data_IF_830404639858
#
_entry.id   IF_830404639858
#
_cell.length_a   1.000
_cell.length_b   1.000
_cell.length_c   1.000
_cell.angle_alpha   90.00
_cell.angle_beta   90.00
_cell.angle_gamma   90.00
#
_symmetry.space_group_name_H-M   'P 1'
#
loop_
_entity.id
_entity.type
_entity.pdbx_description
1 polymer ?
#
# COMPACT_ATOMS: atom_id res chain seq x y z
N UNK A 1 32.16 40.70 15.69
CA UNK A 1 30.98 40.41 14.41
C UNK A 1 32.06 40.63 13.31
N UNK A 2 32.25 38.74 13.10
CA UNK A 2 32.77 38.92 11.93
C UNK A 2 31.69 38.57 10.86
N UNK A 3 31.40 39.39 9.55
CA UNK A 3 30.38 39.19 8.67
C UNK A 3 31.31 37.73 7.50
N UNK A 4 30.65 36.62 7.59
CA UNK A 4 31.12 35.56 6.95
C UNK A 4 30.33 36.21 5.01
N UNK A 5 31.23 36.84 4.36
CA UNK A 5 30.65 36.95 3.26
C UNK A 5 30.72 35.67 2.14
N UNK A 6 29.30 35.10 1.82
CA UNK A 6 29.29 33.87 1.42
C UNK A 6 29.18 34.16 0.15
N UNK A 7 30.90 34.07 -0.93
CA UNK A 7 31.00 34.06 -1.97
C UNK A 7 30.54 33.01 -2.77
N UNK A 8 29.07 32.98 -3.64
CA UNK A 8 28.74 31.71 -4.17
C UNK A 8 29.80 31.02 -5.24
N UNK A 9 30.18 29.99 -4.95
CA UNK A 9 31.16 29.48 -6.27
C UNK A 9 30.36 28.82 -7.95
N UNK A 10 31.07 29.35 -8.46
CA UNK A 10 31.35 29.46 -10.14
C UNK A 10 31.58 28.30 -10.16
N UNK A 11 31.18 26.51 -10.15
CA UNK A 11 31.43 25.60 -10.33
C UNK A 11 30.95 24.99 -11.61
N UNK A 12 31.23 23.77 -12.32
CA UNK A 12 30.17 23.34 -13.32
C UNK A 12 29.09 22.79 -12.37
N UNK A 13 27.87 22.59 -13.12
CA UNK A 13 26.74 21.90 -12.72
C UNK A 13 27.55 20.13 -12.53
N UNK A 14 27.58 19.64 -11.77
CA UNK A 14 27.93 18.19 -10.94
C UNK A 14 29.35 18.46 -10.86
N UNK A 15 29.99 19.07 -10.48
CA UNK A 15 30.95 18.84 -10.14
C UNK A 15 31.31 20.34 -8.69
N UNK A 16 30.34 20.09 -8.19
CA UNK A 16 30.76 20.95 -6.61
C UNK A 16 30.60 19.26 -5.91
N UNK A 17 31.61 20.19 -4.67
CA UNK A 17 31.77 19.10 -3.35
C UNK A 17 30.44 18.68 -3.09
N UNK A 18 29.77 17.75 -2.74
CA UNK A 18 28.95 17.62 -2.00
C UNK A 18 29.19 16.73 -1.08
N UNK A 19 28.28 17.25 0.37
CA UNK A 19 28.26 16.94 1.80
C UNK A 19 27.40 15.33 1.44
N UNK A 20 26.57 15.19 0.81
CA UNK A 20 26.06 14.20 0.57
C UNK A 20 27.08 12.90 0.03
N UNK A 21 27.57 12.22 0.61
CA UNK A 21 28.34 11.07 0.18
C UNK A 21 27.73 9.77 -0.40
N UNK A 22 28.07 8.84 -1.20
CA UNK A 22 27.62 7.62 -1.38
C UNK A 22 27.32 6.60 0.03
N UNK A 23 28.17 6.56 0.77
CA UNK A 23 28.11 5.81 2.05
C UNK A 23 26.72 6.55 2.75
N UNK A 24 26.88 7.99 2.64
CA UNK A 24 25.81 8.39 2.93
C UNK A 24 24.13 8.31 2.75
N UNK A 25 24.26 7.95 1.44
CA UNK A 25 22.83 7.44 0.21
C UNK A 25 22.87 6.07 1.09
N UNK A 26 24.06 4.92 0.89
CA UNK A 26 23.66 3.20 0.72
C UNK A 26 23.55 2.95 2.08
N UNK A 27 23.94 3.61 3.46
CA UNK A 27 24.78 2.95 4.53
C UNK A 27 23.50 3.85 5.55
N UNK A 28 23.07 4.97 5.44
CA UNK A 28 22.50 6.03 6.19
C UNK A 28 20.88 5.67 6.60
N UNK A 29 20.35 5.52 5.89
CA UNK A 29 18.97 5.39 5.79
C UNK A 29 18.01 4.26 6.51
N UNK A 30 17.88 4.06 7.81
CA UNK A 30 16.28 3.28 7.87
C UNK A 30 15.06 3.43 7.73
N UNK A 31 14.91 2.73 6.39
CA UNK A 31 13.17 2.79 6.07
C UNK A 31 12.27 1.93 7.02
N UNK A 32 11.40 2.83 7.12
CA UNK A 32 10.31 2.61 8.25
C UNK A 32 8.72 1.87 7.66
N UNK A 33 8.48 1.11 8.10
CA UNK A 33 7.20 0.43 7.19
C UNK A 33 6.23 -0.46 8.40
N UNK A 34 5.01 -0.56 8.17
CA UNK A 34 3.99 -1.12 8.67
C UNK A 34 3.92 -0.67 10.49
N UNK A 35 3.78 0.95 10.98
CA UNK A 35 3.44 0.90 12.12
C UNK A 35 2.37 0.13 12.65
N UNK A 36 2.93 -0.47 13.68
CA UNK A 36 1.33 -1.33 14.72
C UNK A 36 0.91 -0.81 16.16
N UNK A 37 0.40 -0.46 16.34
CA UNK A 37 0.02 0.04 17.74
C UNK A 37 -0.92 -1.18 18.61
N UNK A 38 -0.57 -1.09 19.44
CA UNK A 38 -0.87 -2.86 20.38
C UNK A 38 -1.33 -1.83 21.66
N UNK A 39 -2.84 -2.07 22.00
CA UNK A 39 -3.19 -1.43 22.99
C UNK A 39 -3.24 -2.30 24.36
N UNK A 40 -3.23 -3.48 24.43
CA UNK A 40 -2.63 -3.97 25.65
C UNK A 40 -1.25 -3.83 26.09
N UNK A 41 -0.06 -3.85 25.15
CA UNK A 41 1.17 -3.42 25.63
C UNK A 41 1.64 -2.13 25.43
N UNK A 42 0.46 -1.11 25.29
CA UNK A 42 1.12 0.30 25.27
C UNK A 42 2.08 0.68 24.19
N UNK A 43 2.08 -0.05 23.38
CA UNK A 43 3.38 -0.06 21.95
C UNK A 43 3.18 -0.09 20.95
N UNK A 44 4.38 0.95 20.15
CA UNK A 44 4.05 0.94 19.09
C UNK A 44 5.11 -0.10 18.77
N UNK A 45 5.11 -0.72 17.29
CA UNK A 45 5.98 -1.69 17.01
C UNK A 45 5.89 -1.23 15.36
N UNK A 46 7.17 -1.45 14.21
CA UNK A 46 7.61 -1.31 13.32
C UNK A 46 8.26 -2.15 12.84
N UNK A 47 8.73 -2.22 11.51
CA UNK A 47 9.79 -2.40 10.53
C UNK A 47 10.75 -1.48 10.18
N UNK A 48 11.89 -1.86 10.46
CA UNK A 48 12.77 -1.09 10.14
C UNK A 48 13.74 -1.87 9.04
N UNK A 49 13.69 -1.60 7.91
CA UNK A 49 14.62 -2.18 6.68
C UNK A 49 16.28 -1.41 6.67
N UNK A 50 17.35 -2.58 7.07
CA UNK A 50 18.25 -1.97 7.53
C UNK A 50 19.16 -2.51 6.46
N UNK A 51 19.73 -1.27 5.53
CA UNK A 51 20.90 -1.98 4.49
C UNK A 51 22.32 -2.81 5.22
N UNK A 52 22.92 -1.87 6.04
CA UNK A 52 24.03 -2.16 6.84
C UNK A 52 24.15 -3.81 7.11
N UNK A 53 22.88 -4.11 7.72
CA UNK A 53 22.42 -5.71 8.33
C UNK A 53 21.99 -6.43 7.27
N UNK A 54 22.66 -6.81 5.63
CA UNK A 54 22.35 -7.29 4.56
C UNK A 54 20.63 -7.22 3.90
N UNK A 55 20.17 -6.10 4.01
CA UNK A 55 18.98 -5.36 4.09
C UNK A 55 17.56 -6.11 4.61
N UNK A 56 18.01 -6.75 5.57
CA UNK A 56 16.99 -7.35 6.65
C UNK A 56 15.97 -6.33 6.98
N UNK A 57 14.65 -7.09 7.54
CA UNK A 57 13.22 -6.19 7.83
C UNK A 57 13.72 -6.75 9.33
N UNK A 58 13.97 -5.97 10.48
CA UNK A 58 14.15 -6.10 11.99
C UNK A 58 12.96 -5.13 12.54
N UNK A 59 12.22 -5.97 13.72
CA UNK A 59 11.00 -5.35 14.10
C UNK A 59 11.45 -4.87 15.36
N UNK A 60 11.06 -3.51 15.81
CA UNK A 60 11.17 -2.49 16.30
C UNK A 60 10.09 -2.32 17.67
N UNK A 61 10.10 -2.22 18.63
CA UNK A 61 8.74 -1.40 19.64
C UNK A 61 9.47 -0.19 20.21
N UNK A 62 8.48 0.75 20.20
CA UNK A 62 8.31 1.32 21.22
C UNK A 62 8.00 1.86 22.50
N UNK A 63 8.04 1.28 23.78
CA UNK A 63 7.30 1.98 24.94
C UNK A 63 6.46 3.02 24.78
N UNK A 64 5.42 3.26 24.97
CA UNK A 64 4.72 4.53 25.06
C UNK A 64 4.32 4.83 26.86
N UNK A 65 4.63 5.73 27.06
CA UNK A 65 4.39 6.43 28.36
C UNK A 65 2.97 6.14 28.92
N UNK A 66 1.90 5.62 29.83
CA UNK A 66 0.73 5.90 30.42
C UNK A 66 0.57 7.21 30.30
N UNK A 67 -0.59 7.60 29.72
CA UNK A 67 -1.63 9.19 29.68
C UNK A 67 -1.49 9.68 31.45
N UNK A 68 -1.10 9.00 32.12
CA UNK A 68 -1.14 9.44 33.48
C UNK A 68 0.50 9.96 33.98
N UNK A 69 1.48 9.92 33.36
CA UNK A 69 2.79 10.60 33.61
C UNK A 69 2.77 11.81 32.57
N UNK A 70 3.25 12.86 33.32
CA UNK A 70 3.62 14.22 32.87
C UNK A 70 4.59 13.74 31.84
N UNK A 71 3.76 14.84 30.42
CA UNK A 71 4.81 14.22 29.12
C UNK A 71 5.92 15.01 29.25
N UNK A 72 6.67 15.89 29.40
CA UNK A 72 7.76 15.96 29.53
C UNK A 72 9.30 15.44 30.52
N UNK A 73 8.67 14.33 31.07
CA UNK A 73 9.83 13.50 31.93
C UNK A 73 9.65 11.79 30.71
N UNK A 74 9.14 11.78 29.82
CA UNK A 74 8.65 10.83 29.49
C UNK A 74 9.86 10.17 28.45
N UNK A 75 10.71 8.97 28.87
CA UNK A 75 11.22 8.94 28.22
C UNK A 75 11.12 7.72 26.82
N UNK A 76 11.19 7.97 26.03
CA UNK A 76 10.70 6.49 24.66
C UNK A 76 11.81 5.87 25.17
N UNK A 77 11.90 4.56 24.97
CA UNK A 77 13.27 3.67 25.03
C UNK A 77 12.56 2.90 23.12
N UNK A 78 13.02 2.82 22.23
CA UNK A 78 12.90 1.53 21.49
C UNK A 78 14.22 0.70 22.16
N UNK A 79 12.95 -0.84 21.43
CA UNK A 79 13.88 -1.90 21.72
C UNK A 79 13.55 -2.96 20.60
N UNK A 80 14.64 -3.66 20.53
CA UNK A 80 14.56 -4.27 18.92
C UNK A 80 14.18 -5.55 19.62
N UNK A 81 13.32 -6.60 18.83
CA UNK A 81 12.37 -7.43 19.15
C UNK A 81 13.13 -8.68 19.11
N UNK A 82 13.88 -8.72 18.03
CA UNK A 82 14.33 -9.76 17.40
C UNK A 82 15.57 -10.11 18.04
N UNK A 83 16.32 -10.81 18.99
CA UNK A 83 17.28 -10.96 19.31
C UNK A 83 18.78 -11.10 18.51
N UNK A 84 18.76 -12.00 17.36
CA UNK A 84 19.65 -12.19 16.29
C UNK A 84 19.33 -11.42 14.83
N UNK A 85 20.61 -11.39 14.17
CA UNK A 85 20.37 -10.45 13.07
C UNK A 85 20.06 -11.52 12.06
N UNK A 86 19.96 -12.86 12.20
CA UNK A 86 19.24 -13.85 11.35
C UNK A 86 18.32 -13.65 10.76
N UNK A 87 17.32 -13.16 12.13
CA UNK A 87 15.77 -12.82 11.50
C UNK A 87 15.51 -11.72 10.69
N UNK A 88 14.70 -12.03 9.87
CA UNK A 88 14.45 -11.10 9.01
C UNK A 88 12.80 -11.06 8.62
N UNK A 89 12.16 -10.62 9.47
CA UNK A 89 10.55 -10.48 9.13
C UNK A 89 10.07 -9.67 7.98
N UNK A 90 10.31 -10.28 7.18
CA UNK A 90 9.71 -10.18 5.61
C UNK A 90 8.92 -11.19 4.96
N UNK A 91 8.07 -11.30 4.33
CA UNK A 91 6.86 -11.97 3.32
C UNK A 91 7.76 -11.72 1.76
N UNK A 92 7.16 -12.92 1.08
CA UNK A 92 7.42 -13.36 -0.07
C UNK A 92 6.09 -12.98 -1.07
N UNK A 93 4.97 -13.28 -0.45
CA UNK A 93 3.81 -13.45 -0.97
C UNK A 93 3.96 -12.11 -1.91
N UNK A 94 3.20 -12.75 -3.21
CA UNK A 94 2.70 -11.50 -4.28
C UNK A 94 4.52 -11.01 -5.36
N UNK A 95 5.37 -11.48 -4.61
CA UNK A 95 6.69 -11.09 -4.54
C UNK A 95 6.77 -9.40 -4.26
N UNK A 96 6.15 -8.76 -3.69
CA UNK A 96 6.13 -7.80 -3.42
C UNK A 96 6.69 -7.58 -2.14
N UNK A 97 5.96 -8.71 -1.21
CA UNK A 97 5.83 -8.75 0.26
C UNK A 97 4.98 -7.57 0.76
N UNK A 98 5.32 -7.47 2.66
CA UNK A 98 3.75 -6.85 2.80
C UNK A 98 3.21 -8.09 3.93
N UNK A 99 2.45 -7.42 4.87
CA UNK A 99 1.80 -7.80 5.49
C UNK A 99 3.08 -8.99 6.53
N UNK A 100 4.26 -8.47 6.69
CA UNK A 100 4.62 -9.63 7.16
C UNK A 100 4.63 -9.85 8.80
N UNK A 101 4.07 -9.20 9.48
CA UNK A 101 4.27 -9.50 11.13
C UNK A 101 2.41 -8.51 11.29
N UNK A 102 2.08 -9.11 12.66
CA UNK A 102 0.94 -8.39 13.46
C UNK A 102 1.23 -9.31 14.87
N UNK A 103 0.33 -7.86 15.41
CA UNK A 103 0.67 -8.26 17.36
C UNK A 103 -0.40 -9.37 17.34
N UNK A 104 -0.38 -9.78 18.43
CA UNK A 104 -1.01 -11.06 19.13
C UNK A 104 -1.99 -10.38 20.34
N UNK A 105 -3.19 -10.65 20.75
CA UNK A 105 -3.69 -10.45 22.27
C UNK A 105 -2.77 -10.48 23.12
N UNK A 106 -2.12 -10.90 23.42
CA UNK A 106 -1.23 -11.29 24.08
C UNK A 106 0.00 -10.32 24.80
N UNK A 107 0.38 -9.92 23.81
CA UNK A 107 1.36 -8.90 23.32
C UNK A 107 2.79 -9.41 22.59
N UNK A 108 2.72 -10.72 22.17
CA UNK A 108 3.63 -11.47 21.29
C UNK A 108 3.07 -10.42 20.18
N UNK A 109 4.40 -10.79 19.31
CA UNK A 109 3.99 -11.03 17.49
C UNK A 109 4.28 -12.02 17.27
N UNK A 110 3.41 -12.10 15.53
CA UNK A 110 3.72 -12.89 14.69
C UNK A 110 4.30 -12.26 13.41
N UNK A 111 5.29 -12.91 13.20
CA UNK A 111 5.73 -12.87 11.39
C UNK A 111 6.41 -13.61 10.96
N UNK A 112 6.17 -13.66 9.42
CA UNK A 112 7.16 -13.87 8.26
C UNK A 112 8.53 -14.34 8.58
N UNK A 113 9.37 -15.40 8.10
CA UNK A 113 10.24 -15.03 7.57
C UNK A 113 10.71 -15.30 6.16
N UNK A 114 11.57 -14.45 6.02
CA UNK A 114 12.00 -14.29 4.86
C UNK A 114 12.47 -15.92 4.13
N UNK A 115 13.55 -16.74 5.21
CA UNK A 115 13.79 -17.81 4.17
C UNK A 115 12.33 -19.06 4.76
N UNK A 116 11.33 -18.71 5.40
CA UNK A 116 10.26 -19.71 5.18
C UNK A 116 9.61 -19.89 6.37
N UNK A 117 8.51 -19.84 6.58
CA UNK A 117 7.44 -20.22 7.87
C UNK A 117 7.45 -19.09 8.67
N UNK A 118 6.34 -19.22 9.57
CA UNK A 118 6.04 -18.07 10.53
C UNK A 118 6.48 -18.65 11.69
N UNK A 119 6.70 -17.09 12.67
CA UNK A 119 7.06 -17.30 14.08
C UNK A 119 6.86 -16.27 14.90
N UNK A 120 6.53 -17.03 15.86
CA UNK A 120 6.16 -16.11 18.00
C UNK A 120 7.10 -15.58 18.21
N UNK A 121 6.81 -14.83 18.54
CA UNK A 121 7.63 -14.14 19.89
C UNK A 121 7.03 -13.26 20.88
N UNK A 122 7.87 -13.37 22.04
CA UNK A 122 6.86 -13.06 23.10
C UNK A 122 7.68 -11.97 24.27
N UNK A 123 7.34 -11.56 24.75
CA UNK A 123 7.86 -10.49 25.68
C UNK A 123 8.48 -11.51 26.77
N UNK A 124 9.72 -11.07 27.95
CA UNK A 124 10.33 -11.74 29.03
C UNK A 124 8.99 -11.35 30.06
N UNK A 125 8.71 -12.15 30.99
CA UNK A 125 7.98 -12.00 32.19
C UNK A 125 8.63 -10.60 32.80
N UNK A 126 10.51 -10.09 32.94
CA UNK A 126 10.86 -9.60 33.55
C UNK A 126 10.75 -8.03 33.11
N UNK A 127 10.18 -7.90 31.47
CA UNK A 127 10.13 -6.90 30.79
C UNK A 127 11.38 -6.42 30.13
N UNK A 128 11.27 -5.60 28.82
CA UNK A 128 11.92 -5.10 28.44
C UNK A 128 13.08 -6.14 26.91
N UNK A 129 12.82 -7.25 27.61
CA UNK A 129 13.88 -8.28 26.71
C UNK A 129 12.56 -9.47 26.14
N UNK A 130 12.71 -9.94 24.85
CA UNK A 130 12.11 -10.94 24.20
C UNK A 130 12.94 -12.21 23.73
N UNK A 131 11.94 -12.58 24.29
CA UNK A 131 12.24 -15.09 24.04
C UNK A 131 12.57 -14.99 22.69
N UNK A 132 13.53 -16.25 22.85
CA UNK A 132 13.68 -16.60 21.39
C UNK A 132 12.35 -17.26 20.40
N UNK A 133 12.29 -16.30 19.07
CA UNK A 133 10.66 -17.00 18.24
C UNK A 133 11.07 -18.54 18.18
N UNK A 134 9.50 -18.88 18.45
CA UNK A 134 9.15 -19.93 18.12
C UNK A 134 8.31 -20.38 16.79
N UNK A 135 8.60 -21.37 16.18
CA UNK A 135 7.83 -21.53 14.42
C UNK A 135 6.34 -22.26 15.39
N UNK A 136 5.99 -21.61 14.15
CA UNK A 136 4.13 -22.33 14.50
C UNK A 136 3.63 -22.70 13.02
N UNK A 137 4.41 -22.81 11.63
CA UNK A 137 3.72 -23.77 10.44
C UNK A 137 5.07 -24.64 10.58
N UNK A 138 4.84 -25.67 10.09
CA UNK A 138 5.65 -27.06 10.04
C UNK A 138 6.54 -25.95 8.74
N UNK A 139 8.03 -26.95 8.71
CA UNK A 139 9.16 -26.38 7.58
C UNK A 139 8.48 -26.89 6.48
N UNK A 140 8.47 -25.71 5.26
CA UNK A 140 8.24 -26.23 3.42
C UNK A 140 8.86 -25.10 2.77
N UNK A 141 8.85 -25.54 1.59
CA UNK A 141 9.56 -24.75 0.55
C UNK A 141 8.80 -24.14 -0.26
N UNK A 142 7.45 -24.63 -0.20
CA UNK A 142 6.57 -23.92 -1.21
C UNK A 142 5.32 -23.00 -0.65
N UNK A 143 5.58 -23.16 0.89
CA UNK A 143 4.27 -21.85 1.10
C UNK A 143 5.10 -20.70 1.83
N UNK A 144 4.01 -19.65 1.45
CA UNK A 144 3.70 -18.16 2.03
C UNK A 144 3.04 -17.79 2.46
N UNK A 145 3.30 -16.98 3.64
CA UNK A 145 2.34 -16.55 4.29
C UNK A 145 2.64 -14.96 4.04
N UNK A 146 1.81 -14.42 4.82
CA UNK A 146 1.25 -12.62 4.89
C UNK A 146 0.38 -12.23 5.17
N UNK A 147 0.07 -10.76 5.79
CA UNK A 147 -1.31 -10.36 6.16
C UNK A 147 -1.72 -11.06 7.75
N UNK A 148 -1.35 -11.07 8.51
CA UNK A 148 -2.03 -11.76 9.91
C UNK A 148 -2.68 -11.04 10.74
N UNK A 149 -3.57 -12.04 11.07
CA UNK A 149 -4.90 -10.86 11.66
C UNK A 149 -5.40 -11.84 13.00
N UNK A 150 -6.15 -11.66 14.23
CA UNK A 150 -6.84 -12.41 15.28
C UNK A 150 -8.12 -13.35 14.16
N UNK A 151 -7.97 -14.05 14.45
CA UNK A 151 -9.15 -14.97 13.36
C UNK A 151 -10.73 -14.47 14.81
N UNK A 152 -10.50 -14.21 16.22
CA UNK A 152 -11.32 -14.03 16.40
C UNK A 152 -11.16 -13.63 18.16
N UNK A 153 -11.59 -13.03 18.65
CA UNK A 153 -11.39 -11.88 19.66
C UNK A 153 -11.39 -12.83 21.01
N UNK A 154 -12.11 -13.48 21.27
CA UNK A 154 -12.63 -15.20 22.66
C UNK A 154 -11.18 -16.07 22.59
N UNK A 155 -10.41 -16.12 21.06
CA UNK A 155 -9.46 -17.17 21.09
C UNK A 155 -7.76 -17.04 20.43
N UNK A 156 -7.73 -15.86 21.25
CA UNK A 156 -6.36 -15.07 21.15
C UNK A 156 -5.13 -15.95 20.13
N UNK A 157 -5.07 -16.90 20.47
CA UNK A 157 -4.26 -18.11 20.23
C UNK A 157 -4.66 -18.20 18.24
N UNK A 158 -5.42 -18.54 18.27
CA UNK A 158 -6.20 -18.18 16.93
C UNK A 158 -5.80 -17.20 15.47
N UNK A 159 -4.97 -17.35 14.94
CA UNK A 159 -4.96 -16.34 13.55
C UNK A 159 -4.90 -16.83 12.63
N UNK A 160 -5.82 -15.98 11.31
CA UNK A 160 -5.78 -16.19 9.96
C UNK A 160 -4.55 -15.30 9.43
N UNK A 161 -4.11 -15.87 7.96
CA UNK A 161 -3.55 -15.58 7.48
C UNK A 161 -3.68 -15.79 5.57
N UNK A 162 -3.01 -15.24 5.10
CA UNK A 162 -2.68 -15.21 3.34
C UNK A 162 -1.89 -16.28 3.63
N UNK A 163 -1.97 -17.44 2.57
CA UNK A 163 -1.32 -18.49 2.00
C UNK A 163 -1.16 -18.16 1.07
N UNK A 164 0.47 -18.51 0.43
CA UNK A 164 0.49 -19.03 -1.19
C UNK A 164 0.82 -20.53 -1.25
N UNK A 165 0.35 -20.91 -2.02
CA UNK A 165 0.96 -22.46 -2.49
C UNK A 165 1.64 -22.55 -3.41
N UNK A 166 2.73 -22.64 -3.74
CA UNK A 166 4.02 -22.58 -4.77
C UNK A 166 3.99 -24.65 -5.36
N UNK A 167 3.25 -25.40 -4.59
CA UNK A 167 3.45 -26.88 -5.33
C UNK A 167 3.51 -26.74 -6.29
N UNK A 168 3.35 -26.01 -7.59
CA UNK A 168 3.71 -25.64 -8.94
C UNK A 168 4.14 -24.38 -8.89
N UNK A 169 5.43 -24.05 -8.73
CA UNK A 169 6.18 -23.08 -9.08
C UNK A 169 6.33 -22.47 -10.87
N UNK A 170 4.77 -22.34 -11.07
CA UNK A 170 4.12 -21.59 -12.83
C UNK A 170 3.94 -20.26 -11.71
N UNK A 171 4.15 -18.99 -12.06
CA UNK A 171 3.32 -17.80 -11.66
C UNK A 171 1.75 -18.14 -11.70
N UNK A 172 1.37 -18.26 -13.06
CA UNK A 172 -0.31 -18.65 -12.98
C UNK A 172 -0.88 -19.79 -12.40
N UNK A 173 0.21 -20.73 -11.55
CA UNK A 173 -0.89 -21.56 -11.13
C UNK A 173 -0.39 -21.69 -9.67
N UNK A 174 0.01 -20.16 -9.05
CA UNK A 174 0.14 -20.22 -7.80
C UNK A 174 -1.50 -19.88 -7.00
N UNK A 175 -1.83 -20.64 -6.02
CA UNK A 175 -2.73 -20.77 -5.22
C UNK A 175 -3.01 -19.80 -4.00
N UNK A 176 -3.74 -19.01 -3.88
CA UNK A 176 -3.61 -18.22 -2.78
C UNK A 176 -5.30 -19.03 -1.91
N UNK A 177 -4.68 -18.53 -0.67
CA UNK A 177 -5.76 -19.51 0.80
C UNK A 177 -5.51 -18.33 1.64
N UNK A 178 -6.69 -18.19 2.21
CA UNK A 178 -6.64 -18.20 3.80
C UNK A 178 -6.95 -19.11 4.70
N UNK A 179 -5.72 -19.28 5.63
CA UNK A 179 -5.20 -20.37 6.36
C UNK A 179 -5.49 -19.69 7.85
N UNK A 180 -6.24 -20.89 8.98
CA UNK A 180 -6.22 -20.86 9.76
C UNK A 180 -4.98 -21.20 10.94
N UNK A 181 -4.70 -20.70 11.78
CA UNK A 181 -3.10 -21.01 12.42
C UNK A 181 -3.08 -20.79 13.63
N UNK A 182 -2.90 -21.97 14.74
CA UNK A 182 -3.09 -21.56 15.93
C UNK A 182 -1.26 -21.43 16.73
N UNK A 183 -1.21 -20.36 16.89
CA UNK A 183 -0.09 -19.82 17.42
C UNK A 183 0.93 -20.34 18.70
N UNK A 184 -0.14 -21.41 19.69
CA UNK A 184 0.61 -22.61 20.31
C UNK A 184 1.34 -23.88 19.89
N UNK A 185 1.39 -23.74 18.78
CA UNK A 185 1.36 -25.43 18.05
C UNK A 185 2.35 -25.10 16.66
N UNK A 186 3.19 -26.15 16.63
CA UNK A 186 3.75 -26.12 15.59
C UNK A 186 3.17 -26.60 14.51
N UNK A 187 2.47 -26.56 13.52
CA UNK A 187 1.31 -27.49 12.51
C UNK A 187 1.33 -27.08 11.31
N UNK A 188 0.49 -27.64 10.21
CA UNK A 188 0.23 -27.68 8.87
C UNK A 188 -0.69 -26.50 8.79
N UNK A 189 -0.89 -25.23 8.61
CA UNK A 189 -2.14 -24.15 8.34
C UNK A 189 -3.18 -25.30 7.80
N UNK A 190 -5.36 -24.80 8.41
CA UNK A 190 -5.77 -25.36 7.87
C UNK A 190 -6.61 -24.36 6.91
N UNK A 191 -6.86 -24.79 5.34
CA UNK A 191 -7.27 -23.86 4.63
C UNK A 191 -9.01 -23.32 5.28
N UNK A 192 -9.10 -22.36 5.00
CA UNK A 192 -11.06 -21.70 5.76
C UNK A 192 -11.13 -21.36 4.27
N UNK A 193 -10.49 -20.46 3.21
CA UNK A 193 -11.40 -19.94 1.83
C UNK A 193 -10.08 -20.50 0.74
N UNK A 194 -10.57 -20.32 -0.40
CA UNK A 194 -9.37 -20.38 -0.87
C UNK A 194 -9.81 -19.82 -2.32
N UNK A 195 -8.75 -18.70 -2.58
CA UNK A 195 -8.83 -17.55 -3.52
C UNK A 195 -8.92 -16.28 -3.30
N UNK A 196 -8.19 -15.90 -1.85
CA UNK A 196 -9.06 -14.48 -1.44
C UNK A 196 -7.75 -14.06 -0.55
N UNK A 197 -7.76 -12.79 -0.60
CA UNK A 197 -7.20 -12.03 0.51
C UNK A 197 -7.57 -11.60 1.50
N UNK A 198 -7.67 -11.32 2.57
CA UNK A 198 -8.55 -11.13 3.80
C UNK A 198 -8.28 -10.03 4.98
N UNK A 199 -9.34 -10.22 6.07
CA UNK A 199 -9.61 -9.69 6.92
C UNK A 199 -10.61 -10.45 7.98
N UNK A 200 -10.76 -10.41 9.72
CA UNK A 200 -11.61 -10.72 10.06
C UNK A 200 -12.12 -9.92 11.74
N UNK A 201 -13.13 -10.06 11.89
CA UNK A 201 -13.54 -9.39 12.77
C UNK A 201 -14.44 -10.08 14.30
N UNK A 202 -14.51 -11.94 14.29
CA UNK A 202 -14.40 -12.53 14.60
C UNK A 202 -16.66 -12.78 14.99
N UNK A 203 -17.48 -12.11 13.96
CA UNK A 203 -18.39 -12.33 14.09
C UNK A 203 -18.37 -12.99 12.65
N UNK A 204 -17.50 -12.36 11.69
CA UNK A 204 -17.49 -12.30 10.31
C UNK A 204 -15.77 -12.36 10.14
N UNK A 205 -15.49 -12.93 9.21
CA UNK A 205 -14.20 -12.64 7.77
C UNK A 205 -15.07 -12.12 6.71
N UNK A 206 -14.44 -10.74 6.42
CA UNK A 206 -14.47 -10.23 5.25
C UNK A 206 -12.76 -10.14 4.65
N UNK A 207 -13.09 -10.36 3.25
CA UNK A 207 -12.15 -10.36 2.44
C UNK A 207 -12.43 -9.98 1.20
N UNK A 208 -11.09 -9.39 0.66
CA UNK A 208 -10.88 -9.20 -1.01
C UNK A 208 -10.42 -10.13 -1.79
N UNK A 209 -11.01 -10.31 -2.77
CA UNK A 209 -10.84 -11.52 -4.11
C UNK A 209 -10.80 -10.63 -5.44
N UNK A 210 -10.16 -11.08 -6.12
CA UNK A 210 -10.04 -10.54 -7.46
C UNK A 210 -9.32 -11.62 -8.84
N UNK A 211 -10.04 -11.83 -10.06
CA UNK A 211 -9.58 -13.15 -10.33
C UNK A 211 -8.93 -12.13 -11.93
N UNK A 212 -7.99 -12.99 -12.40
CA UNK A 212 -7.45 -12.75 -13.93
C UNK A 212 -8.57 -13.08 -14.46
N UNK A 213 -8.54 -11.82 -15.55
CA UNK A 213 -7.28 -10.93 -16.02
C UNK A 213 -7.36 -9.42 -15.43
N UNK A 214 -8.57 -9.60 -14.08
CA UNK A 214 -8.37 -7.87 -13.67
C UNK A 214 -6.91 -7.76 -12.73
N UNK A 215 -6.51 -7.21 -12.52
CA UNK A 215 -5.66 -6.39 -11.39
C UNK A 215 -6.82 -6.25 -10.07
N UNK A 216 -6.16 -6.05 -9.01
CA UNK A 216 -7.34 -6.12 -7.45
C UNK A 216 -7.71 -4.27 -7.69
N UNK A 217 -7.03 -3.23 -8.65
CA UNK A 217 -7.54 -1.76 -8.57
C UNK A 217 -8.32 -1.87 -10.44
N UNK A 218 -8.67 -2.43 -10.40
CA UNK A 218 -9.34 -2.57 -11.80
C UNK A 218 -10.85 -3.07 -11.58
N UNK A 219 -11.17 -4.55 -10.58
CA UNK A 219 -11.95 -4.98 -10.58
C UNK A 219 -11.58 -6.14 -9.39
N UNK A 220 -12.11 -5.69 -8.35
CA UNK A 220 -12.30 -6.71 -6.75
C UNK A 220 -13.26 -7.11 -5.98
N UNK A 221 -13.97 -7.96 -5.37
CA UNK A 221 -15.30 -8.34 -4.64
C UNK A 221 -14.91 -8.30 -2.96
N UNK A 222 -15.35 -7.07 -2.07
CA UNK A 222 -15.61 -7.37 -0.60
C UNK A 222 -16.44 -8.20 -0.49
N UNK A 223 -16.14 -9.08 -0.29
CA UNK A 223 -16.96 -10.69 0.30
C UNK A 223 -16.92 -10.63 1.81
N UNK A 224 -17.95 -10.92 2.48
CA UNK A 224 -18.31 -10.97 3.99
C UNK A 224 -18.84 -12.93 4.07
N UNK A 225 -18.05 -13.38 4.98
CA UNK A 225 -19.28 -14.55 5.69
C UNK A 225 -19.15 -14.91 7.32
N UNK A 226 -20.14 -15.35 7.50
CA UNK A 226 -20.04 -15.64 8.90
C UNK A 226 -19.14 -16.80 9.55
N UNK A 227 -18.95 -16.45 10.69
CA UNK A 227 -17.75 -17.31 11.78
C UNK A 227 -18.44 -18.26 12.94
N UNK A 228 -18.22 -19.01 12.97
CA UNK A 228 -18.57 -19.81 14.22
C UNK A 228 -17.37 -20.32 14.98
N UNK A 229 -17.02 -19.99 15.91
CA UNK A 229 -16.06 -20.88 16.89
C UNK A 229 -16.35 -21.78 17.61
N UNK A 230 -15.77 -23.03 17.54
CA UNK A 230 -16.07 -24.06 18.56
C UNK A 230 -15.73 -23.79 19.56
N UNK A 231 -16.71 -24.63 20.38
CA UNK A 231 -17.13 -24.64 21.99
C UNK A 231 -15.43 -24.85 23.00
N UNK A 232 -14.68 -25.67 22.23
CA UNK A 232 -13.38 -26.01 22.96
C UNK A 232 -12.34 -24.61 22.75
N UNK A 233 -12.99 -23.14 21.98
CA UNK A 233 -12.16 -22.07 21.13
C UNK A 233 -10.74 -22.49 20.61
N UNK A 234 -10.54 -23.81 20.00
CA UNK A 234 -9.23 -24.03 19.28
C UNK A 234 -9.75 -24.25 17.52
N UNK A 235 -10.82 -23.91 17.36
CA UNK A 235 -11.36 -23.77 15.97
C UNK A 235 -12.53 -22.35 15.46
N UNK A 236 -12.11 -22.36 14.31
CA UNK A 236 -13.35 -21.14 13.61
C UNK A 236 -14.04 -21.86 12.33
N UNK A 237 -14.93 -21.98 12.18
CA UNK A 237 -15.42 -22.73 11.59
C UNK A 237 -16.36 -21.24 10.50
N UNK A 238 -15.98 -20.93 9.19
CA UNK A 238 -16.19 -19.64 8.15
C UNK A 238 -17.48 -20.52 7.07
N UNK A 239 -18.56 -19.81 7.24
CA UNK A 239 -19.65 -20.24 6.50
C UNK A 239 -19.66 -19.81 5.41
N UNK A 240 -18.48 -20.05 4.43
CA UNK A 240 -18.44 -19.13 3.17
C UNK A 240 -19.96 -19.85 2.03
N UNK A 241 -20.25 -20.74 2.47
CA UNK A 241 -21.85 -20.98 1.50
C UNK A 241 -23.00 -19.98 1.81
N UNK A 242 -22.45 -19.56 2.75
CA UNK A 242 -23.31 -17.65 3.34
C UNK A 242 -22.81 -16.34 3.04
N UNK A 243 -21.60 -16.94 2.33
CA UNK A 243 -20.74 -15.51 1.61
C UNK A 243 -21.59 -14.06 0.93
N UNK A 244 -21.51 -13.08 1.07
CA UNK A 244 -22.26 -11.88 0.98
C UNK A 244 -21.21 -10.93 0.17
N UNK A 245 -21.42 -10.58 -0.91
CA UNK A 245 -20.41 -9.79 -1.80
C UNK A 245 -20.98 -8.25 -0.79
N UNK A 246 -20.35 -7.33 -0.59
CA UNK A 246 -20.93 -5.93 0.03
C UNK A 246 -20.36 -5.16 -0.55
N UNK A 247 -19.08 -4.95 -1.52
CA UNK A 247 -18.98 -3.90 -2.76
C UNK A 247 -18.29 -4.94 -3.90
N UNK A 248 -17.87 -4.02 -5.10
CA UNK A 248 -16.89 -4.18 -5.70
C UNK A 248 -17.71 -4.98 -6.81
N UNK A 249 -16.93 -5.16 -8.18
CA UNK A 249 -17.67 -5.68 -9.10
C UNK A 249 -16.13 -5.66 -10.58
N UNK A 250 -16.02 -7.28 -10.75
CA UNK A 250 -15.53 -7.66 -11.60
C UNK A 250 -15.52 -6.96 -13.15
N UNK A 251 -14.16 -7.38 -13.91
CA UNK A 251 -13.95 -7.14 -15.06
C UNK A 251 -13.88 -5.52 -15.24
N UNK A 252 -12.57 -5.21 -14.85
CA UNK A 252 -12.45 -3.47 -14.68
C UNK A 252 -13.78 -2.55 -14.59
N UNK A 253 -14.80 -3.12 -13.45
CA UNK A 253 -15.79 -2.41 -13.44
C UNK A 253 -15.55 -1.49 -11.68
N UNK A 254 -15.43 -1.98 -11.15
CA UNK A 254 -15.55 -1.41 -9.66
C UNK A 254 -14.33 -1.96 -8.46
N UNK A 255 -13.22 -1.27 -8.08
CA UNK A 255 -12.32 -1.77 -6.91
C UNK A 255 -12.48 -1.35 -5.76
N UNK A 256 -12.59 -2.39 -4.88
CA UNK A 256 -12.46 -2.04 -3.35
C UNK A 256 -11.47 -2.51 -2.37
N UNK A 257 -10.69 -1.62 -1.41
CA UNK A 257 -9.70 -1.68 -1.01
C UNK A 257 -9.74 -1.27 0.45
N UNK A 258 -8.65 -1.91 1.34
CA UNK A 258 -8.69 -1.37 2.81
C UNK A 258 -9.83 -1.47 3.55
N UNK A 259 -10.19 -2.93 3.43
CA UNK A 259 -11.32 -2.99 4.73
C UNK A 259 -11.12 -3.69 5.93
N UNK A 260 -11.82 -2.81 6.61
CA UNK A 260 -11.47 -2.93 8.32
C UNK A 260 -13.03 -2.68 8.56
N UNK A 261 -12.95 -3.76 10.06
CA UNK A 261 -14.03 -3.50 10.85
C UNK A 261 -13.80 -2.67 12.17
N UNK A 262 -15.00 -1.61 12.30
CA UNK A 262 -14.42 -0.43 13.19
C UNK A 262 -14.68 -1.25 14.34
N UNK A 263 -13.50 -0.44 15.76
CA UNK A 263 -13.48 -1.24 16.54
C UNK A 263 -14.63 -1.02 18.00
N UNK A 264 -14.92 -2.38 18.09
CA UNK A 264 -15.92 -2.89 18.72
C UNK A 264 -17.14 -2.52 18.31
N UNK A 265 -17.58 -2.54 16.74
CA UNK A 265 -18.95 -2.05 16.03
C UNK A 265 -18.77 -2.92 15.27
N UNK A 266 -20.35 -3.77 14.61
CA UNK A 266 -20.90 -4.68 13.63
C UNK A 266 -20.77 -4.05 12.28
N UNK A 267 -19.54 -2.91 12.10
CA UNK A 267 -19.34 -1.96 10.68
C UNK A 267 -18.02 -2.34 10.28
N UNK A 268 -18.21 -2.35 8.97
CA UNK A 268 -17.33 -2.43 7.94
C UNK A 268 -16.94 -1.80 7.50
N UNK A 269 -15.79 -0.95 7.36
CA UNK A 269 -15.10 0.48 6.77
C UNK A 269 -14.54 0.06 5.57
N UNK A 270 -14.64 0.53 4.12
CA UNK A 270 -13.70 0.29 3.05
C UNK A 270 -13.53 1.50 2.05
N UNK A 271 -12.88 1.00 1.51
CA UNK A 271 -12.48 1.82 0.04
C UNK A 271 -13.07 1.46 -1.28
N UNK A 272 -13.80 2.40 -2.01
CA UNK A 272 -14.48 1.59 -3.29
C UNK A 272 -13.91 2.89 -4.24
N UNK A 273 -13.78 2.76 -5.42
CA UNK A 273 -13.76 3.81 -6.94
C UNK A 273 -15.16 3.42 -7.77
N UNK A 274 -15.75 3.85 -6.77
CA UNK A 274 -17.37 3.51 -7.90
C UNK A 274 -17.98 4.91 -8.28
N UNK A 275 -17.35 6.13 -7.64
CA UNK A 275 -17.56 7.30 -7.65
C UNK A 275 -16.32 8.02 -9.26
N UNK A 276 -15.31 6.85 -9.44
CA UNK A 276 -14.38 7.64 -10.08
C UNK A 276 -13.13 7.65 -9.22
N UNK A 277 -12.97 8.08 -7.93
CA UNK A 277 -12.14 7.95 -7.21
C UNK A 277 -12.28 7.16 -5.79
N UNK A 278 -11.43 6.70 -4.85
CA UNK A 278 -11.57 6.27 -4.21
C UNK A 278 -12.27 6.58 -2.78
N UNK A 279 -13.40 6.32 -2.67
CA UNK A 279 -14.44 7.13 -1.39
C UNK A 279 -14.43 6.36 0.02
N UNK A 280 -14.58 6.71 0.84
CA UNK A 280 -14.66 5.74 1.85
C UNK A 280 -15.96 5.72 2.09
N UNK A 281 -16.58 4.13 2.32
CA UNK A 281 -17.76 3.35 2.06
C UNK A 281 -18.08 3.07 3.60
N UNK A 282 -18.89 2.46 4.21
CA UNK A 282 -19.20 1.81 5.12
C UNK A 282 -20.66 0.81 5.21
N UNK A 283 -19.86 -0.15 5.55
CA UNK A 283 -21.91 -1.31 5.62
C UNK A 283 -21.59 -1.94 7.24
N UNK A 284 -22.64 -2.17 7.17
CA UNK A 284 -23.55 -3.02 8.38
C UNK A 284 -24.54 -3.89 8.00
N UNK A 285 -24.53 -5.33 8.84
CA UNK A 285 -25.40 -6.18 8.60
C UNK A 285 -26.94 -5.90 8.33
N UNK A 286 -27.40 -6.39 7.00
CA UNK A 286 -28.79 -6.19 6.72
C UNK A 286 -29.06 -5.27 5.63
N UNK A 287 -27.84 -3.48 5.83
CA UNK A 287 -28.07 -2.63 5.13
C UNK A 287 -26.95 -2.50 3.84
N UNK A 288 -27.36 -2.02 2.68
CA UNK A 288 -26.84 -1.87 1.50
C UNK A 288 -25.39 -0.91 1.89
N UNK A 289 -24.13 -1.41 1.65
CA UNK A 289 -22.94 0.10 1.26
C UNK A 289 -22.85 1.57 0.70
N UNK A 290 -23.03 2.19 1.91
CA UNK A 290 -23.20 3.69 1.38
C UNK A 290 -21.91 4.48 2.15
N UNK A 291 -21.53 4.94 0.91
CA UNK A 291 -20.33 6.61 1.40
C UNK A 291 -20.66 6.90 2.79
N UNK A 292 -19.00 7.25 3.22
CA UNK A 292 -19.29 7.51 4.58
C UNK A 292 -19.56 9.01 4.79
N UNK A 293 -18.82 9.95 3.51
CA UNK A 293 -19.14 11.32 3.42
C UNK A 293 -20.76 11.34 2.14
N UNK A 294 -21.40 12.48 2.63
CA UNK A 294 -22.48 12.71 2.22
C UNK A 294 -22.52 13.47 0.62
N UNK A 295 -21.48 13.79 -0.05
CA UNK A 295 -20.82 14.02 -1.17
C UNK A 295 -19.60 13.31 -1.71
N UNK A 296 -19.10 12.87 -2.40
CA UNK A 296 -18.49 12.72 -3.56
C UNK A 296 -16.85 13.76 -3.13
N UNK A 297 -16.10 13.06 -2.76
CA UNK A 297 -14.97 14.61 -2.72
C UNK A 297 -14.39 14.89 -4.28
N UNK A 298 -14.64 14.28 -5.26
CA UNK A 298 -13.86 14.51 -6.63
C UNK A 298 -12.55 14.11 -6.75
N UNK A 299 -11.73 13.48 -5.57
CA UNK A 299 -10.16 13.31 -5.68
C UNK A 299 -10.13 12.35 -4.70
N UNK A 300 -8.92 11.13 -4.90
CA UNK A 300 -8.80 10.03 -4.35
C UNK A 300 -8.73 10.64 -2.76
N UNK A 301 -9.23 10.05 -1.69
CA UNK A 301 -8.96 10.32 -0.16
C UNK A 301 -7.58 9.55 -0.43
N UNK A 302 -7.13 10.54 -0.10
CA UNK A 302 -4.89 10.16 -0.72
C UNK A 302 -4.50 9.05 0.35
N UNK A 303 -3.59 8.32 0.12
CA UNK A 303 -2.66 7.43 0.63
C UNK A 303 -2.36 7.85 2.13
N UNK A 304 -2.84 9.22 2.63
CA UNK A 304 -2.54 9.49 4.18
C UNK A 304 -3.71 9.54 5.54
N UNK A 305 -5.08 9.15 4.53
CA UNK A 305 -5.59 8.30 5.27
C UNK A 305 -5.85 6.78 5.40
N UNK A 306 -4.61 6.08 6.52
CA UNK A 306 -4.73 5.10 6.84
C UNK A 306 -6.16 5.27 7.36
N UNK A 307 -6.81 4.48 7.39
CA UNK A 307 -7.67 4.23 8.39
C UNK A 307 -6.64 3.05 9.76
N UNK A 308 -6.53 4.56 10.63
CA UNK A 308 -5.40 4.11 11.50
C UNK A 308 -6.39 3.51 12.93
N UNK A 309 -6.97 2.42 12.87
CA UNK A 309 -7.51 1.76 13.88
C UNK A 309 -6.27 0.74 14.15
N UNK A 310 -6.31 1.02 16.09
CA UNK A 310 -5.09 0.11 16.37
C UNK A 310 -4.88 -1.21 15.64
N UNK A 311 -3.86 -1.28 15.09
CA UNK A 311 -3.12 -3.24 14.89
C UNK A 311 -3.54 -4.06 13.62
N UNK A 312 -3.33 -3.24 12.40
CA UNK A 312 -3.32 -3.94 11.35
C UNK A 312 -3.37 -2.61 9.82
N UNK A 313 -1.89 -2.46 9.46
CA UNK A 313 -1.57 -1.68 8.39
C UNK A 313 -1.91 -2.70 6.90
N UNK A 314 -2.46 -3.15 6.26
CA UNK A 314 -2.37 -3.55 5.09
C UNK A 314 -1.29 -3.34 4.06
N UNK A 315 -0.73 -3.97 3.23
CA UNK A 315 0.57 -4.41 2.52
C UNK A 315 0.29 -2.45 1.75
N UNK A 316 1.13 -1.92 1.38
CA UNK A 316 1.21 -0.91 0.67
C UNK A 316 1.62 -0.84 -0.27
N UNK A 317 2.22 -1.85 -0.74
CA UNK A 317 3.00 -1.90 -2.16
C UNK A 317 1.62 -1.97 -3.54
N UNK A 318 0.43 -2.59 -3.13
CA UNK A 318 -0.72 -3.12 -4.14
C UNK A 318 -1.04 -1.30 -3.89
N UNK A 319 -1.21 -0.87 -2.68
CA UNK A 319 -1.41 0.16 -2.55
C UNK A 319 -1.22 1.24 -3.38
N UNK A 320 0.21 1.72 -3.78
CA UNK A 320 0.96 2.34 -4.31
C UNK A 320 0.84 2.05 -5.53
N UNK A 321 0.85 1.14 -6.22
CA UNK A 321 0.67 0.46 -7.82
C UNK A 321 -0.63 1.08 -7.89
N UNK A 322 -1.51 0.34 -6.90
CA UNK A 322 -2.89 1.03 -7.22
C UNK A 322 -3.44 2.55 -7.19
N UNK A 323 -2.64 3.56 -6.58
CA UNK A 323 -2.77 4.81 -6.37
C UNK A 323 -2.35 5.52 -8.07
N UNK A 324 -0.89 4.50 -8.58
CA UNK A 324 -0.53 4.78 -9.98
C UNK A 324 -1.78 4.45 -11.10
N UNK A 325 -2.27 3.59 -10.65
CA UNK A 325 -3.44 2.86 -11.53
C UNK A 325 -4.65 3.84 -11.85
N UNK A 326 -4.84 4.12 -10.66
CA UNK A 326 -6.34 4.70 -10.54
C UNK A 326 -5.89 6.65 -11.38
N UNK A 327 -5.06 7.09 -10.98
CA UNK A 327 -4.44 8.22 -12.02
C UNK A 327 -4.51 8.47 -13.41
N UNK A 328 -4.73 7.52 -14.02
CA UNK A 328 -4.87 7.34 -15.40
C UNK A 328 -6.18 7.05 -15.67
N UNK A 329 -6.88 8.02 -15.96
CA UNK A 329 -8.69 7.98 -16.02
C UNK A 329 -8.92 6.89 -17.42
N UNK A 330 -7.87 6.63 -18.45
CA UNK A 330 -8.47 5.97 -19.75
C UNK A 330 -7.51 4.67 -19.61
N UNK A 331 -8.25 3.30 -20.07
CA UNK A 331 -7.78 2.22 -20.05
C UNK A 331 -7.00 1.87 -20.53
N UNK A 332 -6.43 2.11 -21.95
CA UNK A 332 -5.66 1.91 -22.77
C UNK A 332 -4.50 2.66 -22.52
N UNK A 333 -4.65 3.60 -22.26
CA UNK A 333 -3.69 4.67 -21.12
C UNK A 333 -3.11 3.92 -20.14
N UNK A 334 -3.41 3.57 -19.14
CA UNK A 334 -4.12 2.95 -17.91
C UNK A 334 -2.70 1.56 -18.03
N UNK A 335 -3.52 0.83 -18.46
CA UNK A 335 -2.42 -0.73 -19.20
C UNK A 335 -1.01 -0.33 -19.76
N UNK A 336 -1.32 0.53 -20.29
CA UNK A 336 0.15 1.05 -20.76
C UNK A 336 1.58 1.40 -20.33
N UNK A 337 0.76 2.63 -19.40
CA UNK A 337 1.53 2.99 -18.16
C UNK A 337 2.05 2.43 -16.86
N UNK A 338 0.95 1.11 -17.15
CA UNK A 338 1.12 0.21 -15.39
C UNK A 338 2.58 -0.64 -16.23
N UNK A 339 1.94 -0.97 -17.10
CA UNK A 339 3.17 -1.85 -17.94
C UNK A 339 4.73 -1.09 -18.06
N UNK A 340 4.72 0.04 -18.59
CA UNK A 340 5.83 0.92 -18.36
C UNK A 340 6.54 1.26 -16.95
N UNK A 341 5.45 1.53 -15.74
CA UNK A 341 6.13 1.56 -14.77
C UNK A 341 6.66 0.34 -13.69
N UNK A 342 5.91 -0.97 -14.46
CA UNK A 342 6.85 -2.30 -13.55
C UNK A 342 7.87 -2.87 -14.61
N UNK A 343 7.90 -2.70 -15.61
CA UNK A 343 9.17 -2.46 -16.64
C UNK A 343 10.29 -1.80 -16.50
N UNK A 344 10.08 -0.57 -16.13
CA UNK A 344 11.41 0.37 -15.42
C UNK A 344 11.56 0.03 -14.43
N UNK A 345 10.31 -0.32 -13.42
CA UNK A 345 10.92 -0.29 -11.90
C UNK A 345 11.60 -1.64 -11.58
N UNK A 346 11.25 -2.50 -12.60
CA UNK A 346 12.34 -4.03 -12.34
C UNK A 346 13.45 -4.35 -12.79
N UNK A 347 13.44 -2.90 -13.90
CA UNK A 347 14.80 -2.87 -14.47
C UNK A 347 16.19 -2.16 -14.12
N UNK A 348 15.51 -1.21 -12.78
CA UNK A 348 16.46 -0.80 -11.85
C UNK A 348 17.59 -1.81 -11.42
N UNK A 349 17.22 -3.12 -11.06
CA UNK A 349 17.93 -4.17 -9.98
C UNK A 349 19.05 -4.80 -11.07
N UNK A 350 18.77 -4.80 -12.57
CA UNK A 350 19.78 -4.66 -13.70
C UNK A 350 20.95 -4.43 -13.42
N UNK A 351 20.56 -2.70 -13.90
CA UNK A 351 20.94 -1.49 -14.24
C UNK A 351 22.20 -1.17 -12.67
N UNK A 352 21.69 -1.33 -11.58
CA UNK A 352 22.42 -1.21 -10.72
C UNK A 352 23.46 -3.00 -10.08
N UNK A 353 22.73 -3.70 -11.16
CA UNK A 353 24.07 -4.88 -10.77
C UNK A 353 25.33 -4.89 -11.68
N UNK A 354 25.30 -4.01 -13.00
CA UNK A 354 26.21 -3.62 -13.91
C UNK A 354 27.10 -2.77 -13.88
N UNK A 355 26.65 -1.41 -12.75
CA UNK A 355 27.59 -0.26 -12.87
C UNK A 355 27.96 -0.21 -11.34
N UNK A 356 27.88 -0.82 -10.28
CA UNK A 356 28.50 -0.94 -8.60
C UNK A 356 29.33 -2.21 -8.69
N UNK A 357 30.35 -1.95 -9.37
CA UNK A 357 31.79 -3.10 -9.17
C UNK A 357 32.35 -2.73 -7.63
N UNK A 358 32.45 -4.10 -7.05
CA UNK A 358 33.64 -3.62 -5.78
C UNK A 358 34.71 -3.32 -5.89
N UNK A 359 35.53 -2.98 -7.62
CA UNK A 359 36.51 -3.01 -7.48
C UNK A 359 36.50 -1.26 -7.71
N UNK A 360 35.45 -0.80 -7.88
CA UNK A 360 35.36 0.89 -7.83
C UNK A 360 35.23 1.07 -6.84
N UNK A 361 35.25 0.73 -5.53
CA UNK A 361 35.25 1.20 -4.16
C UNK A 361 36.32 2.29 -3.57
N UNK A 362 36.43 3.09 -3.03
CA UNK A 362 35.21 3.27 -2.30
C UNK A 362 34.39 4.51 -2.55
N UNK A 363 34.51 5.22 -3.73
CA UNK A 363 33.54 6.40 -4.10
C UNK A 363 32.55 5.17 -5.62
N UNK A 364 32.77 4.48 -5.87
CA UNK A 364 31.65 4.01 -7.33
C UNK A 364 31.70 5.16 -8.02
N UNK A 365 32.69 5.67 -8.70
CA UNK A 365 32.11 6.52 -9.73
C UNK A 365 31.53 6.41 -10.95
N UNK A 366 31.78 5.39 -11.40
CA UNK A 366 30.92 4.58 -12.72
C UNK A 366 29.25 4.84 -12.53
N UNK A 367 29.11 3.91 -10.88
CA UNK A 367 27.51 3.98 -10.40
C UNK A 367 27.07 5.49 -10.21
N UNK A 368 27.89 6.35 -9.44
CA UNK A 368 27.40 7.63 -9.62
C UNK A 368 27.14 8.27 -10.99
N UNK A 369 28.05 8.02 -11.79
CA UNK A 369 28.01 8.99 -13.04
C UNK A 369 26.77 8.53 -14.12
N UNK A 370 26.98 7.30 -13.69
CA UNK A 370 25.39 6.16 -14.53
C UNK A 370 24.36 7.16 -13.95
N UNK A 371 24.26 6.90 -12.48
CA UNK A 371 22.76 7.16 -11.79
C UNK A 371 22.54 8.88 -12.15
N UNK A 372 23.01 10.17 -12.19
CA UNK A 372 23.47 11.16 -12.38
C UNK A 372 23.13 11.10 -13.72
N UNK A 373 23.21 10.87 -15.06
CA UNK A 373 23.12 10.80 -16.37
C UNK A 373 21.49 10.45 -15.76
N UNK A 374 20.72 9.28 -15.43
CA UNK A 374 19.47 9.12 -15.46
C UNK A 374 18.86 10.07 -14.63
N UNK A 375 18.79 10.91 -13.71
CA UNK A 375 18.64 12.10 -13.20
C UNK A 375 18.46 12.83 -14.05
N UNK A 376 19.79 13.30 -14.68
CA UNK A 376 19.39 14.70 -15.58
C UNK A 376 18.69 14.24 -17.15
N UNK A 377 18.55 13.06 -17.51
CA UNK A 377 17.93 12.93 -18.48
C UNK A 377 16.05 12.72 -17.97
N UNK A 378 15.85 12.09 -16.80
CA UNK A 378 14.38 12.55 -16.01
C UNK A 378 14.21 14.09 -16.00
N UNK A 379 15.01 14.58 -15.54
CA UNK A 379 14.66 16.26 -15.65
C UNK A 379 14.45 16.86 -16.38
N UNK A 380 15.34 16.69 -17.58
CA UNK A 380 15.62 16.87 -18.99
C UNK A 380 14.31 17.09 -19.33
N UNK A 381 13.37 15.47 -19.43
CA UNK A 381 12.15 14.59 -19.76
C UNK A 381 11.20 15.67 -19.12
N UNK A 382 11.36 15.61 -17.99
CA UNK A 382 9.91 16.08 -17.01
C UNK A 382 9.73 17.74 -18.10
N UNK A 383 10.57 18.54 -17.84
CA UNK A 383 10.94 19.59 -18.49
C UNK A 383 10.59 20.19 -19.27
N UNK A 384 10.66 19.72 -20.73
CA UNK A 384 10.79 19.00 -21.89
C UNK A 384 9.10 18.44 -21.98
N UNK A 385 8.31 17.42 -21.32
CA UNK A 385 7.12 17.17 -21.08
C UNK A 385 6.30 18.81 -20.72
N UNK A 386 6.67 19.08 -19.65
CA UNK A 386 6.30 20.53 -18.73
C UNK A 386 6.10 21.80 -20.18
N UNK A 387 7.32 21.99 -20.57
CA UNK A 387 7.27 22.84 -21.92
C UNK A 387 6.23 22.78 -23.36
N UNK A 388 6.29 21.19 -23.70
CA UNK A 388 5.44 20.61 -24.47
C UNK A 388 4.02 20.77 -24.02
N UNK A 389 3.39 20.26 -22.82
CA UNK A 389 2.39 20.40 -22.37
C UNK A 389 1.48 21.67 -22.10
N UNK A 390 2.66 22.53 -22.21
CA UNK A 390 2.22 24.31 -21.40
C UNK A 390 2.26 24.55 -23.03
N UNK A 391 2.47 24.68 -23.87
CA UNK A 391 2.94 24.66 -25.39
C UNK A 391 1.00 24.49 -25.83
N UNK A 392 0.88 23.01 -25.39
CA UNK A 392 -0.33 22.27 -26.16
C UNK A 392 -1.53 23.27 -25.48
N UNK A 393 -1.10 23.66 -24.28
CA UNK A 393 -2.76 24.29 -23.17
C UNK A 393 -3.05 25.95 -24.22
N UNK A 394 -1.45 26.15 -24.55
CA UNK A 394 -1.36 27.62 -25.28
C UNK A 394 -2.00 27.09 -26.39
N UNK A 395 -1.63 26.28 -27.58
CA UNK A 395 -2.25 26.13 -28.60
C UNK A 395 -3.94 26.01 -28.50
N UNK A 396 -4.10 25.29 -27.13
CA UNK A 396 -6.03 25.47 -27.11
C UNK A 396 -6.51 26.62 -26.66
N UNK A 397 -5.74 27.49 -25.76
CA UNK A 397 -6.33 28.98 -25.64
C UNK A 397 -6.20 29.69 -26.97
N UNK A 398 -5.33 29.70 -27.51
CA UNK A 398 -5.59 30.26 -28.82
C UNK A 398 -6.99 29.91 -29.58
N UNK A 399 -7.27 28.67 -29.69
CA UNK A 399 -8.00 27.99 -30.34
C UNK A 399 -9.99 28.57 -29.93
N UNK A 400 -9.81 28.50 -28.43
CA UNK A 400 -11.04 27.88 -27.80
C UNK A 400 -11.41 29.34 -26.82
N UNK A 401 -10.35 29.84 -26.39
CA UNK A 401 -10.31 30.96 -25.77
C UNK A 401 -9.24 30.61 -24.20
N UNK A 402 -9.20 30.86 -23.22
CA UNK A 402 -8.76 30.61 -21.91
C UNK A 402 -9.83 30.30 -21.01
N UNK A 403 -10.07 28.71 -20.11
CA UNK A 403 -10.68 28.37 -19.65
C UNK A 403 -11.41 29.29 -18.63
N UNK A 404 -12.80 29.25 -18.27
CA UNK A 404 -13.13 30.34 -17.63
C UNK A 404 -14.32 29.15 -16.31
N UNK A 405 -14.15 30.23 -15.02
CA UNK A 405 -14.90 29.37 -14.26
C UNK A 405 -15.92 28.68 -14.53
N UNK A 406 -15.75 27.18 -13.42
CA UNK A 406 -17.05 26.28 -14.10
C UNK A 406 -17.33 25.53 -15.04
N UNK A 407 -16.01 25.91 -16.16
CA UNK A 407 -15.90 24.69 -17.56
C UNK A 407 -15.25 23.69 -16.89
N UNK A 408 -14.35 23.40 -15.86
CA UNK A 408 -14.24 22.19 -15.35
C UNK A 408 -15.34 20.95 -15.43
N UNK A 409 -16.52 21.46 -14.52
CA UNK A 409 -17.79 20.92 -14.52
C UNK A 409 -18.96 21.34 -15.59
N UNK A 410 -19.00 21.34 -16.98
CA UNK A 410 -19.59 21.71 -17.94
C UNK A 410 -20.70 21.63 -18.07
N UNK A 411 -21.22 20.08 -17.72
CA UNK A 411 -22.10 18.84 -17.09
C UNK A 411 -23.23 20.11 -16.38
N UNK A 412 -22.85 20.63 -15.50
CA UNK A 412 -23.72 20.88 -14.37
C UNK A 412 -23.76 22.55 -14.09
N UNK A 413 -22.87 23.09 -15.68
CA UNK A 413 -23.48 24.70 -15.78
C UNK A 413 -25.03 24.48 -16.69
N UNK A 414 -25.60 25.44 -15.75
CA UNK A 414 -27.44 25.83 -16.54
C UNK A 414 -27.37 25.97 -18.39
N UNK A 415 -27.98 25.10 -18.48
CA UNK A 415 -28.79 25.18 -20.35
C UNK A 415 -27.63 26.27 -20.84
N UNK A 416 -28.31 27.03 -20.76
CA UNK A 416 -28.02 28.59 -21.22
C UNK A 416 -26.71 28.74 -21.45
N UNK A 417 -25.49 28.30 -20.21
CA UNK A 417 -24.49 28.78 -20.20
C UNK A 417 -23.69 27.54 -21.12
N UNK A 418 -23.95 26.46 -20.83
CA UNK A 418 -23.85 25.73 -21.89
C UNK A 418 -23.85 25.65 -23.41
N UNK A 419 -25.09 26.04 -23.88
CA UNK A 419 -24.99 26.93 -25.28
C UNK A 419 -24.04 27.51 -25.30
N UNK A 420 -23.95 29.36 -24.62
CA UNK A 420 -23.17 29.86 -24.85
C UNK A 420 -21.79 29.80 -25.29
N UNK A 421 -21.06 28.40 -24.24
CA UNK A 421 -20.05 28.02 -24.12
C UNK A 421 -19.75 26.91 -25.93
N UNK A 422 -20.03 25.83 -25.70
CA UNK A 422 -20.29 25.06 -27.07
C UNK A 422 -20.65 26.29 -28.34
N UNK A 423 -21.21 27.27 -28.11
CA UNK A 423 -21.36 28.14 -29.34
C UNK A 423 -19.97 29.11 -29.73
N UNK A 424 -19.09 29.47 -28.52
CA UNK A 424 -17.85 30.00 -27.96
C UNK A 424 -16.62 29.21 -28.85
N UNK A 425 -16.99 27.68 -28.17
CA UNK A 425 -16.03 26.72 -28.79
C UNK A 425 -16.36 26.22 -30.56
N UNK A 426 -17.31 26.66 -30.92
CA UNK A 426 -17.53 26.39 -32.18
C UNK A 426 -17.99 24.83 -32.40
N UNK A 427 -19.06 24.11 -31.43
CA UNK A 427 -19.51 23.17 -31.01
C UNK A 427 -20.67 22.82 -31.03
N UNK A 428 -21.37 23.84 -32.06
CA UNK A 428 -22.61 23.55 -32.16
C UNK A 428 -23.12 22.38 -32.76
N UNK A 429 -24.14 21.78 -32.10
CA UNK A 429 -24.38 20.70 -33.14
C UNK A 429 -24.12 19.23 -32.14
N UNK A 430 -23.10 19.05 -31.29
CA UNK A 430 -22.47 18.05 -31.17
C UNK A 430 -23.48 17.63 -29.73
N UNK A 431 -23.39 16.87 -29.50
CA UNK A 431 -24.34 16.36 -28.19
C UNK A 431 -23.49 16.69 -26.73
N UNK A 432 -23.85 16.61 -25.58
CA UNK A 432 -23.16 16.96 -24.70
C UNK A 432 -22.20 15.66 -24.04
N UNK A 433 -22.94 14.65 -24.12
CA UNK A 433 -22.41 13.32 -24.13
C UNK A 433 -21.09 13.02 -24.93
N UNK A 434 -21.60 13.65 -26.24
CA UNK A 434 -20.21 13.52 -27.65
C UNK A 434 -18.79 14.48 -26.98
N UNK A 435 -19.90 15.33 -25.84
CA UNK A 435 -18.46 16.63 -25.66
C UNK A 435 -17.78 16.03 -24.39
N UNK A 436 -18.04 15.13 -23.37
CA UNK A 436 -17.55 14.49 -22.42
C UNK A 436 -16.53 13.58 -22.55
N UNK A 437 -16.80 12.55 -23.99
CA UNK A 437 -16.24 11.42 -24.17
C UNK A 437 -15.17 11.65 -25.64
N UNK A 438 -14.65 13.54 -25.45
CA UNK A 438 -13.22 14.08 -25.63
C UNK A 438 -11.90 14.00 -25.23
N UNK A 439 -12.21 13.45 -23.66
CA UNK A 439 -11.31 13.40 -22.91
C UNK A 439 -10.57 14.63 -22.83
N UNK A 440 -8.91 14.33 -22.99
CA UNK A 440 -8.10 15.23 -23.42
C UNK A 440 -8.14 16.21 -24.53
N UNK A 441 -9.23 16.26 -25.85
CA UNK A 441 -9.24 16.68 -26.51
C UNK A 441 -10.12 17.74 -26.41
N UNK A 442 -10.94 18.23 -25.19
CA UNK A 442 -12.21 18.87 -24.51
C UNK A 442 -12.00 20.11 -24.70
N UNK A 443 -12.55 21.17 -25.10
CA UNK A 443 -12.13 22.61 -25.21
C UNK A 443 -11.78 23.29 -23.75
N UNK A 444 -12.04 22.55 -22.87
CA UNK A 444 -11.71 23.19 -20.96
C UNK A 444 -10.44 22.51 -20.81
N UNK A 445 -10.14 21.21 -21.49
CA UNK A 445 -9.07 20.50 -20.47
C UNK A 445 -7.91 20.82 -21.08
N UNK A 446 -6.73 21.39 -19.42
CA UNK A 446 -5.76 21.46 -19.36
C UNK A 446 -5.36 20.92 -18.80
N UNK A 447 -3.35 20.63 -19.21
CA UNK A 447 -2.92 19.38 -18.72
C UNK A 447 -1.77 19.90 -17.65
N UNK A 448 -1.74 20.91 -17.37
CA UNK A 448 -1.06 21.52 -16.44
C UNK A 448 -1.67 22.84 -16.03
N UNK A 449 -2.21 23.27 -14.92
CA UNK A 449 -2.76 24.81 -14.64
C UNK A 449 -1.63 25.44 -13.99
#
# INVERSE_FOLDING_TARGET
MSSATTTGSRDKFGSFESPITLDLVLGSFIGLSMPLYNQASSSLYWLENRPSQKGRNALAQLLLPSATSAASDAKFTKIEVLPDEKWNARSRVHEYGGGSYATLGNGGLVFEHVEGGSWVVEPKAEGGEWQQPKRVTKESKVDRYADFSSAHPRASSLILAVHEDHTIDEPAKVVNNIVLMDTSIEATPKVVVAGADFYSNGKYVSWIEWYMPDMPWEGSLLCVAPVRLSDDKKSIEVNVAAKQVIAGQVKNVEAVSQARWAENEDRLVFLCDRTGYNELYQWTEGKEAKMVLAEPTAHDVGLDYIIAVPGDVQNPNPSFVRHKGNNFSNRTKRSAAMGLFFSVGNSGGIVSSMVYFKQDAPRFIRGQSVGLGFTLMALVLSLGLTLHLGSENRAKDAKYGPVQEGDEEFEQLPLELQRARTKAWRLEGVAPQQLSDLAENHPAFRYVT
#
